data_IF_542513644305
#
_entry.id   IF_542513644305
#
_cell.length_a   1.000
_cell.length_b   1.000
_cell.length_c   1.000
_cell.angle_alpha   90.00
_cell.angle_beta   90.00
_cell.angle_gamma   90.00
#
_symmetry.space_group_name_H-M   'P 1'
#
loop_
_entity.id
_entity.type
_entity.pdbx_description
1 polymer ?
#
# COMPACT_ATOMS: atom_id res chain seq x y z
N UNK A 1 -11.90 21.27 2.85
CA UNK A 1 -11.51 21.79 1.37
C UNK A 1 -11.35 23.68 2.06
N UNK A 2 -10.60 24.28 1.27
CA UNK A 2 -10.64 25.59 1.54
C UNK A 2 -12.17 26.18 1.39
N UNK A 3 -13.07 25.71 0.91
CA UNK A 3 -14.18 26.38 0.72
C UNK A 3 -15.30 26.23 1.45
N UNK A 4 -14.94 24.88 2.09
CA UNK A 4 -16.09 24.50 3.56
C UNK A 4 -15.70 25.35 4.61
N UNK A 5 -14.54 25.74 4.60
CA UNK A 5 -13.50 26.52 6.04
C UNK A 5 -13.82 28.03 5.60
N UNK A 6 -14.16 29.10 4.16
CA UNK A 6 -14.96 29.95 3.87
C UNK A 6 -16.94 29.84 4.30
N UNK A 7 -17.36 28.59 3.92
CA UNK A 7 -18.65 28.78 4.69
C UNK A 7 -18.80 28.91 5.98
N UNK A 8 -18.05 27.83 6.75
CA UNK A 8 -18.02 27.56 7.90
C UNK A 8 -17.38 29.14 9.05
N UNK A 9 -17.00 30.05 8.21
CA UNK A 9 -16.59 31.50 9.11
C UNK A 9 -17.70 32.89 8.53
N UNK A 10 -18.75 32.13 7.09
CA UNK A 10 -19.92 32.82 7.11
C UNK A 10 -21.47 32.63 8.06
N UNK A 11 -20.64 31.85 8.20
CA UNK A 11 -22.52 30.85 9.36
C UNK A 11 -21.84 31.16 10.76
N UNK A 12 -20.06 32.02 11.29
CA UNK A 12 -20.19 32.38 12.67
C UNK A 12 -19.74 30.74 13.15
N UNK A 13 -18.60 30.19 12.45
CA UNK A 13 -18.50 28.42 12.99
C UNK A 13 -16.96 28.51 13.39
N UNK A 14 -16.56 28.98 14.40
CA UNK A 14 -15.31 29.00 14.72
C UNK A 14 -14.67 27.74 15.39
N UNK A 15 -15.39 26.73 15.61
CA UNK A 15 -14.92 25.58 15.73
C UNK A 15 -15.79 24.16 15.31
N UNK A 16 -15.60 23.10 14.82
CA UNK A 16 -16.06 22.25 13.87
C UNK A 16 -15.28 20.67 14.39
N UNK A 17 -16.44 19.70 14.77
CA UNK A 17 -16.12 18.42 15.51
C UNK A 17 -15.30 17.56 13.71
N UNK A 18 -14.20 17.28 14.18
CA UNK A 18 -13.51 16.62 12.75
C UNK A 18 -13.16 15.16 13.55
N UNK A 19 -12.91 14.35 12.29
CA UNK A 19 -12.00 12.89 13.16
C UNK A 19 -10.67 13.92 12.87
N UNK A 20 -9.91 12.90 14.22
CA UNK A 20 -8.25 13.40 14.32
C UNK A 20 -7.83 12.17 13.05
N UNK A 21 -6.87 12.85 12.84
CA UNK A 21 -5.58 11.77 12.07
C UNK A 21 -5.16 10.61 12.74
N UNK A 22 -5.89 9.13 12.32
CA UNK A 22 -4.87 7.82 12.85
C UNK A 22 -3.55 7.70 13.11
N UNK A 23 -3.43 7.53 14.12
CA UNK A 23 -1.52 7.14 13.80
C UNK A 23 -1.60 5.82 13.39
N UNK A 24 -0.63 5.67 12.54
CA UNK A 24 -0.42 3.88 11.54
C UNK A 24 0.79 3.60 11.98
N UNK A 25 0.82 2.53 12.88
CA UNK A 25 2.60 1.63 12.98
C UNK A 25 2.68 0.94 12.24
N UNK A 26 4.16 0.94 11.63
CA UNK A 26 4.54 0.33 10.68
C UNK A 26 5.45 -0.60 10.87
N UNK A 27 5.97 -1.65 11.03
CA UNK A 27 6.64 -2.79 11.65
C UNK A 27 7.27 -3.64 10.50
N UNK A 28 8.75 -3.59 10.24
CA UNK A 28 8.92 -4.52 9.02
C UNK A 28 9.92 -5.45 9.84
N UNK A 29 10.78 -6.96 9.71
CA UNK A 29 11.58 -7.80 10.02
C UNK A 29 12.21 -8.36 9.13
N UNK A 30 13.33 -8.88 9.12
CA UNK A 30 14.46 -9.44 8.62
C UNK A 30 15.67 -9.06 8.77
N UNK A 31 16.44 -9.80 9.28
CA UNK A 31 17.53 -10.04 9.42
C UNK A 31 18.48 -9.32 8.21
N UNK A 32 18.31 -9.58 7.32
CA UNK A 32 18.59 -9.13 6.03
C UNK A 32 18.70 -7.96 5.67
N UNK A 33 17.89 -7.20 6.52
CA UNK A 33 17.40 -6.03 6.16
C UNK A 33 18.09 -4.59 6.78
N UNK A 34 18.48 -3.08 6.70
CA UNK A 34 19.46 -2.62 6.90
C UNK A 34 18.44 -0.93 7.27
N UNK A 35 18.99 0.02 7.75
CA UNK A 35 18.21 1.25 7.70
C UNK A 35 19.22 1.76 6.18
N UNK A 36 18.77 3.24 6.27
CA UNK A 36 19.36 3.69 5.42
C UNK A 36 20.86 4.43 5.95
N UNK A 37 20.99 4.71 7.30
CA UNK A 37 22.25 5.30 7.72
C UNK A 37 23.50 4.06 7.60
N UNK A 38 23.15 2.63 7.16
CA UNK A 38 23.70 1.61 7.04
C UNK A 38 23.96 1.01 6.01
N UNK A 39 24.09 2.19 4.82
CA UNK A 39 24.06 1.64 3.12
C UNK A 39 25.38 0.74 2.60
N UNK A 40 26.23 1.34 3.31
CA UNK A 40 27.36 0.72 3.53
C UNK A 40 27.28 -0.79 2.82
N UNK A 41 26.26 -1.41 3.97
CA UNK A 41 25.86 -3.17 4.17
C UNK A 41 25.56 -3.12 2.85
N UNK A 42 25.05 -2.73 1.81
CA UNK A 42 23.62 -2.74 0.62
C UNK A 42 25.08 -2.86 -0.62
N UNK A 43 25.80 -1.90 -0.42
CA UNK A 43 27.16 -1.06 -1.08
C UNK A 43 27.77 -2.96 -1.46
N UNK A 44 28.29 -3.03 -0.32
CA UNK A 44 29.10 -4.36 -0.31
C UNK A 44 28.10 -5.75 -0.31
N UNK A 45 27.43 -5.68 -0.62
CA UNK A 45 26.20 -6.88 -0.92
C UNK A 45 25.71 -7.70 0.08
N UNK A 46 26.03 -7.81 1.23
CA UNK A 46 25.75 -8.19 2.59
C UNK A 46 24.36 -8.28 3.02
N UNK A 47 23.35 -6.85 3.06
CA UNK A 47 22.16 -6.34 3.37
C UNK A 47 21.53 -5.98 2.11
N UNK A 48 20.26 -5.78 2.45
CA UNK A 48 18.83 -5.45 1.80
C UNK A 48 18.45 -3.77 2.46
N UNK A 49 18.38 -2.90 1.65
CA UNK A 49 17.72 -1.64 2.33
C UNK A 49 16.40 -1.94 2.41
N UNK A 50 15.72 -1.52 4.10
CA UNK A 50 14.67 -1.12 4.33
C UNK A 50 13.91 -0.81 3.39
N UNK A 51 13.28 0.04 1.78
CA UNK A 51 12.30 0.46 0.96
C UNK A 51 11.22 0.28 1.73
N UNK A 52 10.30 0.02 2.14
CA UNK A 52 9.07 -0.51 2.44
C UNK A 52 8.78 0.26 3.58
N UNK A 53 9.48 0.39 4.61
CA UNK A 53 9.09 1.15 6.05
C UNK A 53 8.79 2.73 5.15
N UNK A 54 10.18 3.29 4.46
CA UNK A 54 10.05 4.69 4.05
C UNK A 54 8.59 4.81 2.80
N UNK A 55 8.26 4.15 1.73
CA UNK A 55 7.04 4.06 1.70
C UNK A 55 6.04 3.82 1.31
N UNK A 56 5.72 3.13 2.74
CA UNK A 56 4.46 3.11 3.16
C UNK A 56 4.03 4.41 4.07
N UNK A 57 5.38 4.95 5.05
CA UNK A 57 4.92 5.93 5.48
C UNK A 57 4.47 7.06 4.99
N UNK A 58 5.53 7.37 3.49
CA UNK A 58 5.22 8.04 2.54
C UNK A 58 3.50 8.26 2.25
N UNK A 59 3.14 6.92 1.69
CA UNK A 59 1.90 6.47 1.66
C UNK A 59 0.46 6.59 2.40
N UNK A 60 0.74 6.52 3.90
CA UNK A 60 0.07 6.94 5.34
C UNK A 60 -0.15 8.34 5.40
N UNK A 61 0.76 8.97 4.99
CA UNK A 61 1.30 10.38 5.11
C UNK A 61 0.04 10.94 3.90
N UNK A 62 0.32 10.72 2.73
CA UNK A 62 -0.70 10.62 1.47
C UNK A 62 -2.18 10.34 1.70
N UNK A 63 -2.13 9.42 3.17
CA UNK A 63 -3.71 9.14 2.86
C UNK A 63 -4.52 10.08 3.97
N UNK A 64 -3.86 10.91 4.35
CA UNK A 64 -3.98 11.72 5.76
C UNK A 64 -3.69 11.54 6.96
N UNK A 65 -3.28 10.09 7.23
CA UNK A 65 -2.43 9.81 8.85
C UNK A 65 -1.51 10.28 9.29
N UNK A 66 -0.85 9.54 10.11
CA UNK A 66 0.56 9.76 10.81
C UNK A 66 1.00 8.47 10.65
N UNK A 67 1.94 8.14 10.39
CA UNK A 67 3.34 7.57 10.16
C UNK A 67 4.19 7.13 11.71
N UNK A 68 3.73 6.06 12.62
CA UNK A 68 5.03 5.60 13.32
C UNK A 68 5.89 4.49 12.80
N UNK A 69 6.89 5.10 12.44
CA UNK A 69 7.37 3.87 12.17
C UNK A 69 8.51 3.27 13.52
N UNK A 70 8.59 1.74 13.37
CA UNK A 70 8.61 0.82 14.89
C UNK A 70 10.44 0.19 14.57
N UNK A 71 11.16 0.83 13.12
CA UNK A 71 11.87 0.17 12.70
C UNK A 71 11.83 -1.05 12.21
N UNK A 72 13.47 -1.76 12.47
CA UNK A 72 13.61 -3.14 11.80
C UNK A 72 13.52 -3.99 12.75
N UNK A 73 12.33 -4.76 13.15
CA UNK A 73 12.60 -5.94 14.13
C UNK A 73 13.87 -6.90 13.44
N UNK A 74 14.08 -7.88 14.34
CA UNK A 74 15.20 -8.91 14.01
C UNK A 74 14.56 -9.90 13.93
N UNK A 75 14.97 -10.81 13.69
CA UNK A 75 14.33 -12.57 12.95
C UNK A 75 14.09 -12.94 14.62
N UNK A 76 13.42 -12.61 15.50
CA UNK A 76 13.49 -13.39 16.66
C UNK A 76 11.56 -12.61 17.53
N UNK A 77 11.19 -13.60 18.22
CA UNK A 77 9.64 -13.11 18.79
C UNK A 77 10.12 -12.47 19.63
N UNK A 78 11.37 -12.23 20.60
CA UNK A 78 11.17 -11.05 21.39
C UNK A 78 10.90 -9.58 21.07
N UNK A 79 12.10 -9.33 20.00
CA UNK A 79 12.32 -8.17 19.15
C UNK A 79 10.80 -7.66 18.03
N UNK A 80 10.15 -9.06 17.74
CA UNK A 80 9.09 -8.65 17.19
C UNK A 80 8.09 -8.19 18.20
N UNK A 81 7.66 -8.70 19.13
CA UNK A 81 6.82 -8.28 20.37
C UNK A 81 6.73 -7.22 20.88
N UNK A 82 7.98 -7.20 21.33
CA UNK A 82 8.84 -5.27 21.75
C UNK A 82 8.25 -4.57 21.23
N UNK A 83 8.35 -4.44 19.66
CA UNK A 83 8.10 -3.27 18.70
C UNK A 83 6.46 -3.45 18.51
N UNK A 84 5.89 -4.69 18.21
CA UNK A 84 4.23 -4.83 18.09
C UNK A 84 3.80 -4.01 18.98
N UNK A 85 4.41 -4.31 20.37
CA UNK A 85 3.55 -3.79 21.96
C UNK A 85 3.98 -2.26 21.60
N UNK A 86 4.56 -1.20 21.68
CA UNK A 86 5.09 -0.01 21.23
C UNK A 86 3.77 0.26 20.04
N UNK A 87 3.71 -0.54 19.14
CA UNK A 87 2.29 -0.24 18.00
C UNK A 87 1.03 -0.15 18.38
N UNK A 88 1.00 -0.97 19.57
CA UNK A 88 -0.27 -0.48 20.08
C UNK A 88 -0.91 1.00 21.00
N UNK A 89 0.13 1.54 20.86
CA UNK A 89 -0.40 2.70 21.25
C UNK A 89 -0.73 3.54 20.24
N UNK A 90 -0.84 3.29 18.82
CA UNK A 90 -1.30 3.79 17.32
C UNK A 90 -2.97 3.17 17.10
N UNK A 91 -3.58 3.57 16.04
CA UNK A 91 -4.87 3.25 15.64
C UNK A 91 -5.03 2.42 14.49
N UNK A 92 -3.76 2.05 14.17
CA UNK A 92 -3.49 0.36 13.42
C UNK A 92 -2.29 0.30 13.28
N UNK A 93 -1.64 -0.75 12.91
CA UNK A 93 -1.05 -1.45 12.86
C UNK A 93 -0.39 -2.16 11.79
N UNK A 94 0.69 -1.80 10.35
CA UNK A 94 0.90 -2.57 9.45
C UNK A 94 2.17 -3.08 9.36
N UNK A 95 2.45 -4.31 9.53
CA UNK A 95 3.52 -5.36 9.04
C UNK A 95 3.74 -5.59 7.82
N UNK A 96 5.58 -5.31 7.70
CA UNK A 96 5.86 -6.08 6.08
C UNK A 96 6.42 -7.59 6.37
N UNK A 97 6.11 -7.99 5.49
CA UNK A 97 6.55 -9.44 5.29
C UNK A 97 5.30 -10.55 7.32
N UNK A 98 5.71 -11.58 6.86
CA UNK A 98 4.69 -12.05 8.42
C UNK A 98 3.22 -12.33 7.46
N UNK A 99 3.46 -12.61 6.24
CA UNK A 99 1.95 -12.80 5.23
C UNK A 99 2.40 -13.87 4.63
N UNK A 100 3.42 -14.39 4.70
CA UNK A 100 3.86 -15.80 4.49
C UNK A 100 3.27 -17.13 5.14
N UNK A 101 3.30 -18.06 3.95
CA UNK A 101 2.48 -19.44 4.23
C UNK A 101 3.59 -20.24 5.21
N UNK A 102 4.41 -19.82 5.71
CA UNK A 102 5.91 -20.76 6.43
C UNK A 102 5.17 -21.27 7.67
N UNK A 103 5.40 -22.16 8.31
CA UNK A 103 5.48 -22.63 9.72
C UNK A 103 6.20 -21.75 10.57
N UNK A 104 7.52 -21.31 9.82
CA UNK A 104 8.33 -20.23 10.24
C UNK A 104 7.86 -18.79 10.38
N UNK A 105 7.01 -18.61 10.48
CA UNK A 105 6.47 -16.70 10.31
C UNK A 105 6.78 -16.17 11.48
N UNK A 106 7.65 -15.52 11.72
CA UNK A 106 7.88 -15.28 13.49
C UNK A 106 6.82 -14.06 13.67
N UNK A 107 6.24 -13.62 12.52
CA UNK A 107 5.49 -12.19 12.63
C UNK A 107 3.99 -12.80 13.28
N UNK A 108 3.49 -14.38 12.61
CA UNK A 108 2.31 -14.33 13.08
C UNK A 108 2.56 -15.53 14.23
N UNK A 109 3.85 -15.91 14.41
CA UNK A 109 3.82 -16.42 16.09
C UNK A 109 3.90 -15.82 17.20
N UNK A 110 4.62 -14.23 16.79
CA UNK A 110 4.35 -13.09 17.96
C UNK A 110 2.99 -13.00 18.04
N UNK A 111 2.35 -12.47 16.94
CA UNK A 111 0.77 -12.05 17.16
C UNK A 111 -0.01 -12.90 17.71
N UNK A 112 0.13 -14.53 17.72
CA UNK A 112 -0.87 -14.79 18.26
C UNK A 112 -0.05 -15.21 19.46
N UNK A 113 0.88 -15.28 20.01
CA UNK A 113 1.48 -15.24 21.05
C UNK A 113 0.80 -13.98 22.32
N UNK A 114 0.56 -13.10 21.57
CA UNK A 114 -0.13 -11.83 22.08
C UNK A 114 -1.38 -11.68 22.11
N UNK A 115 -2.01 -12.90 21.38
CA UNK A 115 -3.66 -12.84 21.66
C UNK A 115 -4.15 -12.27 20.36
N UNK A 116 -3.37 -11.96 18.88
CA UNK A 116 -3.93 -11.82 17.99
C UNK A 116 -5.15 -12.65 17.45
N UNK A 117 -6.34 -11.97 17.37
CA UNK A 117 -7.54 -12.75 17.00
C UNK A 117 -7.19 -12.47 14.50
N UNK A 118 -6.65 -13.41 14.35
CA UNK A 118 -6.79 -13.09 12.88
C UNK A 118 -8.69 -13.13 12.10
N UNK A 119 -8.80 -12.45 11.34
CA UNK A 119 -10.34 -12.39 10.83
C UNK A 119 -9.83 -12.93 9.23
N UNK A 120 -9.00 -12.52 8.53
CA UNK A 120 -8.80 -13.46 7.28
C UNK A 120 -7.67 -13.58 6.89
N UNK A 121 -7.22 -14.47 6.10
CA UNK A 121 -5.88 -14.37 5.62
C UNK A 121 -5.72 -14.79 4.33
N UNK A 122 -4.66 -14.36 2.90
CA UNK A 122 -5.08 -14.65 1.67
C UNK A 122 -6.33 -13.88 0.78
N UNK A 123 -5.57 -13.09 -0.17
CA UNK A 123 -6.63 -12.74 -0.68
C UNK A 123 -6.50 -12.63 -2.38
N UNK A 124 -7.39 -13.00 -2.98
CA UNK A 124 -7.41 -14.10 -4.51
C UNK A 124 -7.05 -12.59 -5.21
N UNK A 125 -5.51 -12.42 -5.25
CA UNK A 125 -4.85 -10.62 -5.98
C UNK A 125 -3.68 -11.11 -6.05
N UNK A 126 -2.95 -10.50 -7.00
CA UNK A 126 -2.19 -10.38 -7.63
C UNK A 126 -1.85 -9.17 -8.16
N UNK A 127 -0.32 -8.64 -7.74
CA UNK A 127 0.85 -9.05 -6.51
C UNK A 127 -0.31 -9.13 -5.33
N UNK A 128 0.16 -9.60 -4.23
CA UNK A 128 -0.44 -9.05 -3.00
C UNK A 128 -1.28 -10.27 -1.99
N UNK A 129 -1.13 -11.61 -3.19
CA UNK A 129 -1.77 -12.99 -2.10
C UNK A 129 -1.87 -13.16 -0.57
N UNK A 130 -0.22 -12.68 -0.20
CA UNK A 130 -0.30 -13.39 1.07
C UNK A 130 -0.55 -11.71 1.99
N UNK A 131 -1.78 -11.69 2.06
CA UNK A 131 -2.33 -10.24 3.04
C UNK A 131 -3.44 -10.93 4.06
N UNK A 132 -2.68 -10.55 5.10
CA UNK A 132 -3.43 -11.11 6.61
C UNK A 132 -3.85 -9.75 7.24
N UNK A 133 -5.35 -10.18 7.87
CA UNK A 133 -5.52 -8.99 8.31
C UNK A 133 -6.55 -9.03 9.56
N UNK A 134 -6.65 -9.18 11.13
CA UNK A 134 -7.21 -8.91 12.03
C UNK A 134 -6.86 -7.54 13.23
N UNK A 135 -6.78 -8.40 14.35
CA UNK A 135 -6.91 -7.19 15.72
C UNK A 135 -6.24 -8.09 16.55
N UNK A 136 -4.76 -6.66 16.98
CA UNK A 136 -4.27 -7.06 18.40
C UNK A 136 -5.18 -6.03 19.58
N UNK A 137 -5.58 -6.70 20.95
CA UNK A 137 -5.87 -5.48 21.49
C UNK A 137 -7.22 -4.31 21.38
N UNK A 138 -8.01 -5.00 20.25
CA UNK A 138 -8.79 -4.26 19.63
C UNK A 138 -8.09 -2.89 17.95
N UNK A 139 -6.59 -3.05 18.72
CA UNK A 139 -6.03 -2.21 17.23
C UNK A 139 -6.17 -3.02 15.94
N UNK A 140 -6.09 -2.76 14.65
CA UNK A 140 -6.42 -3.55 13.58
C UNK A 140 -5.07 -3.83 13.00
N UNK A 141 -4.41 -4.81 12.57
CA UNK A 141 -3.00 -5.37 12.12
C UNK A 141 -3.31 -5.55 10.80
N UNK A 142 -2.37 -5.10 9.85
CA UNK A 142 -2.36 -5.42 8.61
C UNK A 142 -1.33 -6.02 8.15
N UNK A 143 -1.65 -7.34 7.89
CA UNK A 143 0.19 -7.91 7.41
C UNK A 143 0.35 -8.26 5.84
N UNK A 144 1.47 -7.20 5.61
CA UNK A 144 1.37 -7.21 3.90
C UNK A 144 2.63 -7.81 3.33
N UNK A 145 2.75 -8.30 2.64
CA UNK A 145 3.69 -8.89 1.61
C UNK A 145 5.38 -8.33 2.14
N UNK A 146 6.31 -8.97 1.88
CA UNK A 146 7.76 -8.17 2.32
C UNK A 146 8.14 -7.64 0.63
N UNK A 147 7.73 -8.31 -0.16
CA UNK A 147 8.17 -7.68 -1.31
C UNK A 147 7.43 -6.65 -1.79
N UNK A 148 8.51 -5.58 -2.25
CA UNK A 148 7.74 -3.82 -2.49
C UNK A 148 6.75 -3.84 -3.23
N UNK A 149 6.71 -4.09 -4.16
CA UNK A 149 5.22 -3.95 -5.21
C UNK A 149 4.26 -4.22 -4.56
N UNK A 150 4.36 -5.52 -3.74
CA UNK A 150 2.99 -6.12 -3.10
C UNK A 150 2.55 -5.32 -1.73
N UNK A 151 3.79 -5.27 -1.19
CA UNK A 151 3.65 -4.12 -0.20
C UNK A 151 2.69 -3.03 -0.87
N UNK A 152 3.68 -2.15 -1.92
CA UNK A 152 2.64 -1.37 -2.09
C UNK A 152 1.13 -1.53 -3.16
N UNK A 153 0.60 -2.33 -3.54
CA UNK A 153 -0.26 -2.58 -4.23
C UNK A 153 -1.36 -3.28 -3.21
N UNK A 154 -0.83 -3.95 -2.14
CA UNK A 154 -2.05 -4.52 -1.09
C UNK A 154 -1.62 -3.46 -0.02
N UNK A 155 -1.22 -2.16 -0.01
CA UNK A 155 -2.00 -0.87 0.86
C UNK A 155 -2.34 -0.24 -0.12
N UNK A 156 -2.56 0.25 -1.62
CA UNK A 156 -3.40 1.12 -2.56
C UNK A 156 -4.91 0.26 -2.11
N UNK A 157 -5.31 -0.82 -2.01
CA UNK A 157 -6.36 -1.38 -2.69
C UNK A 157 -7.00 -2.29 -1.37
N UNK A 158 -6.27 -2.14 -0.35
CA UNK A 158 -6.94 -2.75 1.19
C UNK A 158 -6.60 -1.89 2.26
N UNK A 159 -5.24 -1.27 2.62
CA UNK A 159 -5.05 -0.32 3.69
C UNK A 159 -5.58 0.76 3.40
N UNK A 160 -5.38 1.64 2.32
CA UNK A 160 -5.78 2.87 1.82
C UNK A 160 -7.24 3.08 2.32
N UNK A 161 -8.33 1.79 2.06
CA UNK A 161 -9.98 2.25 2.15
C UNK A 161 -9.91 2.11 3.60
N UNK A 162 -9.29 1.13 4.23
CA UNK A 162 -9.59 0.97 6.11
C UNK A 162 -9.42 2.36 6.46
N UNK A 163 -7.94 3.32 5.92
CA UNK A 163 -7.45 4.54 7.01
C UNK A 163 -8.34 5.75 6.39
N UNK A 164 -8.95 5.68 4.95
CA UNK A 164 -10.43 6.68 4.67
C UNK A 164 -11.53 6.20 5.95
N UNK A 165 -11.76 5.48 6.18
CA UNK A 165 -13.05 4.99 6.85
C UNK A 165 -12.57 5.15 8.24
N UNK A 166 -11.59 5.53 8.83
CA UNK A 166 -10.82 5.84 10.24
C UNK A 166 -10.69 7.06 10.10
N UNK A 167 -10.68 7.70 9.07
CA UNK A 167 -10.76 9.24 8.46
C UNK A 167 -12.26 10.02 8.92
N UNK A 168 -13.12 8.68 9.03
CA UNK A 168 -14.87 9.25 8.62
C UNK A 168 -14.81 9.65 6.75
N UNK A 169 -14.61 8.80 6.38
CA UNK A 169 -14.67 9.63 4.78
C UNK A 169 -15.80 8.22 4.80
N UNK A 170 -16.74 9.00 4.04
CA UNK A 170 -17.82 8.21 3.04
C UNK A 170 -17.51 7.41 2.08
N UNK A 171 -16.56 7.88 1.01
CA UNK A 171 -16.09 7.56 0.07
C UNK A 171 -14.63 7.10 0.12
N UNK A 172 -14.77 5.29 0.84
CA UNK A 172 -13.42 4.78 0.90
C UNK A 172 -12.88 4.03 0.28
N UNK A 173 -13.37 3.95 -0.89
CA UNK A 173 -12.42 3.21 -2.16
C UNK A 173 -12.26 4.58 -2.78
N UNK A 174 -10.74 4.17 -3.51
CA UNK A 174 -10.48 5.29 -4.83
C UNK A 174 -11.11 5.32 -5.94
N UNK A 175 -11.56 6.53 -6.79
CA UNK A 175 -12.09 6.27 -7.54
C UNK A 175 -11.53 5.28 -8.49
N UNK A 176 -12.21 4.92 -9.67
CA UNK A 176 -12.04 4.60 -10.92
C UNK A 176 -11.84 4.85 -11.73
N UNK A 177 -11.34 4.88 -12.75
CA UNK A 177 -11.08 4.99 -14.55
C UNK A 177 -11.38 4.25 -15.59
N UNK A 178 -11.75 4.98 -16.51
CA UNK A 178 -12.17 3.66 -17.82
C UNK A 178 -11.10 3.94 -18.26
N UNK A 179 -10.08 2.43 -18.59
CA UNK A 179 -9.34 2.98 -19.74
C UNK A 179 -8.84 2.09 -21.23
N UNK A 180 -8.58 1.70 -21.90
CA UNK A 180 -8.18 1.21 -23.19
C UNK A 180 -7.02 0.24 -22.63
N UNK A 181 -6.98 -1.10 -22.89
CA UNK A 181 -5.76 -1.90 -22.82
C UNK A 181 -4.85 -1.31 -23.67
N UNK A 182 -4.08 -1.15 -24.42
CA UNK A 182 -2.85 -0.91 -24.89
C UNK A 182 -1.78 -2.04 -25.60
N UNK A 183 -2.77 -3.36 -25.17
CA UNK A 183 -2.11 -4.92 -25.38
C UNK A 183 -3.10 -6.11 -24.87
N UNK A 184 -2.72 -6.84 -25.93
CA UNK A 184 -3.52 -8.30 -24.85
C UNK A 184 -2.68 -8.47 -24.05
N UNK A 185 -4.11 -8.98 -23.00
CA UNK A 185 -3.93 -9.31 -21.19
C UNK A 185 -4.13 -10.75 -21.02
N UNK A 186 -3.22 -11.20 -20.45
CA UNK A 186 -3.56 -12.81 -19.99
C UNK A 186 -3.90 -13.17 -18.50
N UNK A 187 -5.23 -12.57 -18.32
CA UNK A 187 -5.88 -12.87 -16.85
C UNK A 187 -5.13 -14.14 -15.88
N UNK A 188 -5.44 -14.27 -14.93
CA UNK A 188 -5.33 -15.43 -14.32
C UNK A 188 -6.95 -15.99 -13.95
N UNK A 189 -6.97 -17.25 -13.88
CA UNK A 189 -8.23 -17.91 -13.64
C UNK A 189 -8.69 -17.76 -12.42
N UNK A 190 -7.68 -17.79 -11.55
CA UNK A 190 -8.46 -17.76 -10.14
C UNK A 190 -8.25 -16.43 -9.09
N UNK A 191 -7.83 -15.58 -9.98
CA UNK A 191 -7.61 -14.05 -9.13
C UNK A 191 -7.20 -12.56 -10.27
N UNK A 192 -7.81 -12.11 -9.26
CA UNK A 192 -7.78 -10.40 -9.85
C UNK A 192 -6.41 -9.64 -10.08
N UNK A 193 -5.66 -9.07 -11.35
CA UNK A 193 -4.56 -8.64 -11.07
C UNK A 193 -4.53 -6.91 -11.20
N UNK A 194 -3.61 -6.61 -10.35
CA UNK A 194 -3.36 -5.18 -10.63
C UNK A 194 -1.93 -4.93 -11.32
N UNK A 195 -1.92 -4.58 -12.66
CA UNK A 195 -1.17 -4.29 -13.44
C UNK A 195 -0.37 -2.49 -13.54
N UNK A 196 0.75 -2.68 -13.01
CA UNK A 196 1.11 -1.05 -12.94
C UNK A 196 1.48 -0.97 -14.94
N UNK A 197 0.66 0.27 -14.24
CA UNK A 197 0.51 0.88 -15.91
C UNK A 197 0.66 2.29 -15.92
N UNK A 198 1.25 2.81 -17.16
CA UNK A 198 1.63 4.40 -17.56
C UNK A 198 -0.09 4.73 -18.63
N UNK A 199 -0.31 5.75 -18.69
CA UNK A 199 -1.90 6.27 -19.10
C UNK A 199 -1.50 6.99 -20.08
N UNK A 200 -1.51 6.72 -21.22
CA UNK A 200 -1.22 7.71 -22.74
C UNK A 200 -2.59 7.92 -23.05
N UNK A 201 -3.03 9.49 -23.00
CA UNK A 201 -4.01 9.77 -23.39
C UNK A 201 -4.16 10.42 -25.07
N UNK A 202 -4.90 10.23 -25.32
CA UNK A 202 -5.82 9.73 -26.72
C UNK A 202 -6.16 11.06 -26.96
N UNK A 203 -6.39 11.40 -28.67
CA UNK A 203 -6.89 12.74 -29.18
C UNK A 203 -8.00 13.20 -28.49
N UNK A 204 -9.15 11.54 -28.24
CA UNK A 204 -10.32 12.37 -27.78
C UNK A 204 -10.56 12.40 -26.34
N UNK A 205 -9.36 12.40 -25.67
CA UNK A 205 -9.30 12.59 -24.05
C UNK A 205 -9.50 11.34 -23.16
N UNK A 206 -9.96 9.95 -23.75
CA UNK A 206 -9.51 8.50 -23.53
C UNK A 206 -8.16 8.27 -23.24
N UNK A 207 -8.25 7.47 -22.56
CA UNK A 207 -6.73 6.76 -22.02
C UNK A 207 -6.87 5.65 -22.20
N UNK A 208 -5.24 4.97 -22.50
CA UNK A 208 -4.60 4.03 -23.12
C UNK A 208 -3.87 3.41 -22.24
N UNK A 209 -3.90 2.15 -21.65
CA UNK A 209 -2.90 1.63 -20.30
C UNK A 209 -1.99 0.75 -21.16
N UNK A 210 -0.39 0.92 -20.83
CA UNK A 210 0.69 0.37 -20.75
C UNK A 210 1.16 -0.09 -19.87
N UNK A 211 1.58 -1.58 -19.91
CA UNK A 211 2.62 -1.53 -18.94
C UNK A 211 4.02 -1.08 -18.62
N UNK A 212 3.82 -0.68 -17.23
CA UNK A 212 5.60 -0.03 -16.85
C UNK A 212 6.96 -0.85 -17.29
N UNK A 213 6.48 -2.10 -17.87
CA UNK A 213 7.41 -2.55 -18.40
C UNK A 213 7.52 -4.49 -17.37
N UNK A 214 8.31 -4.83 -17.00
CA UNK A 214 8.23 -6.24 -16.35
C UNK A 214 7.75 -6.18 -14.90
N UNK A 215 6.31 -6.97 -14.46
CA UNK A 215 5.72 -6.98 -13.68
C UNK A 215 5.97 -7.82 -12.36
N UNK A 216 7.39 -8.08 -11.89
CA UNK A 216 7.81 -8.90 -11.12
C UNK A 216 7.33 -7.99 -9.51
N UNK A 217 7.14 -8.60 -8.58
CA UNK A 217 6.49 -8.12 -6.96
C UNK A 217 7.81 -7.45 -6.54
N UNK A 218 9.74 -7.78 -6.69
CA UNK A 218 10.32 -7.14 -6.39
C UNK A 218 10.66 -5.72 -6.97
N UNK A 219 10.32 -5.74 -8.54
CA UNK A 219 10.88 -4.37 -8.96
C UNK A 219 9.62 -2.89 -8.72
N UNK A 220 10.65 -2.34 -7.42
CA UNK A 220 9.77 -1.30 -7.11
C UNK A 220 9.53 0.10 -8.48
N UNK A 221 10.78 0.02 -9.14
CA UNK A 221 10.72 1.21 -10.03
C UNK A 221 9.43 1.14 -10.79
N UNK A 222 9.01 0.07 -11.35
CA UNK A 222 7.56 -0.44 -12.04
C UNK A 222 6.57 0.06 -11.30
N UNK A 223 6.27 0.35 -9.91
CA UNK A 223 5.22 1.04 -9.17
C UNK A 223 5.13 2.40 -9.34
N UNK A 224 6.76 2.74 -9.23
CA UNK A 224 6.98 4.21 -8.70
C UNK A 224 7.04 5.29 -10.61
N UNK A 225 6.59 4.21 -11.23
CA UNK A 225 6.54 4.87 -12.97
C UNK A 225 5.06 4.58 -13.34
N UNK A 226 4.59 3.92 -12.27
CA UNK A 226 2.87 3.50 -12.76
C UNK A 226 2.06 4.88 -12.61
N UNK A 227 1.03 5.03 -13.82
CA UNK A 227 -0.10 6.46 -13.25
C UNK A 227 -0.98 5.57 -12.67
N UNK A 228 -1.48 4.41 -12.52
CA UNK A 228 -2.46 3.74 -12.33
C UNK A 228 -1.98 2.40 -12.12
N UNK A 229 -3.21 1.28 -11.36
CA UNK A 229 -2.99 0.03 -11.48
C UNK A 229 -4.54 -0.29 -12.04
N UNK A 230 -4.14 -1.33 -13.50
CA UNK A 230 -5.00 -1.19 -14.10
C UNK A 230 -5.68 -2.82 -13.62
N UNK A 231 -7.14 -2.88 -13.47
CA UNK A 231 -7.84 -3.72 -12.48
C UNK A 231 -8.25 -4.74 -13.52
N UNK A 232 -7.20 -5.92 -13.90
CA UNK A 232 -7.84 -7.13 -14.82
C UNK A 232 -8.30 -8.37 -13.86
N UNK A 233 -9.74 -8.44 -14.23
CA UNK A 233 -10.34 -9.22 -13.81
C UNK A 233 -9.98 -11.27 -14.04
N UNK A 234 -10.73 -11.53 -12.81
CA UNK A 234 -9.98 -13.16 -13.13
C UNK A 234 -10.54 -13.91 -14.04
N UNK A 235 -10.50 -14.80 -14.73
CA UNK A 235 -10.71 -15.27 -16.39
C UNK A 235 -9.72 -15.85 -17.11
N UNK A 236 -10.06 -16.81 -17.74
CA UNK A 236 -9.59 -17.76 -18.91
C UNK A 236 -8.93 -17.16 -20.49
N UNK A 237 -10.09 -16.31 -20.45
CA UNK A 237 -9.82 -15.92 -21.87
C UNK A 237 -9.09 -15.17 -21.76
N UNK A 238 -7.94 -14.60 -23.01
CA UNK A 238 -7.30 -13.76 -23.48
C UNK A 238 -8.10 -12.39 -23.43
N UNK A 239 -7.85 -10.98 -22.84
CA UNK A 239 -7.81 -9.73 -22.78
C UNK A 239 -7.79 -9.09 -24.10
N UNK A 240 -8.66 -8.93 -25.30
CA UNK A 240 -8.07 -8.03 -26.56
C UNK A 240 -7.70 -6.86 -26.46
N UNK A 241 -6.47 -6.18 -26.61
CA UNK A 241 -5.91 -4.81 -27.08
C UNK A 241 -7.20 -4.46 -27.43
N UNK A 242 -7.30 -2.62 -26.68
CA UNK A 242 -8.28 -2.01 -26.55
C UNK A 242 -9.74 -2.12 -26.12
N UNK A 243 -9.53 -3.00 -25.59
CA UNK A 243 -10.76 -3.39 -24.17
C UNK A 243 -10.68 -2.68 -23.12
N UNK A 244 -11.77 -2.07 -22.90
CA UNK A 244 -12.11 -0.97 -21.46
C UNK A 244 -11.99 -1.64 -20.44
N UNK A 245 -11.28 -1.62 -19.22
CA UNK A 245 -11.28 -2.16 -17.68
C UNK A 245 -11.44 -0.40 -17.20
N UNK A 246 -11.31 -1.07 -15.42
CA UNK A 246 -10.74 -0.20 -14.28
C UNK A 246 -9.55 0.08 -14.59
N UNK A 247 -9.35 1.14 -14.26
CA UNK A 247 -7.89 1.37 -13.38
C UNK A 247 -8.10 2.18 -12.47
N UNK A 248 -7.23 1.71 -11.13
CA UNK A 248 -7.41 3.31 -10.15
C UNK A 248 -6.13 3.86 -9.93
N UNK A 249 -5.95 5.37 -10.38
CA UNK A 249 -5.06 6.14 -10.48
C UNK A 249 -4.19 6.26 -9.05
N UNK A 250 -3.37 5.89 -9.30
CA UNK A 250 -1.92 6.63 -8.31
C UNK A 250 -1.92 7.69 -7.78
N UNK A 251 -1.32 8.24 -7.17
CA UNK A 251 -1.18 10.00 -6.66
C UNK A 251 0.05 10.02 -7.55
N UNK A 252 -0.25 11.22 -8.65
CA UNK A 252 0.48 11.47 -9.55
C UNK A 252 1.72 12.50 -8.43
N UNK A 253 2.89 12.79 -9.39
CA UNK A 253 3.98 13.26 -8.76
C UNK A 253 3.66 15.12 -8.81
N UNK A 254 3.73 15.86 -8.04
CA UNK A 254 3.06 17.41 -8.28
C UNK A 254 4.02 18.10 -9.39
N UNK A 255 3.27 17.85 -10.66
CA UNK A 255 3.50 18.83 -11.59
C UNK A 255 4.30 19.97 -11.46
N UNK A 256 4.66 20.27 -10.46
CA UNK A 256 4.50 21.93 -10.22
C UNK A 256 6.36 21.61 -9.83
N UNK A 257 6.82 20.66 -9.70
CA UNK A 257 8.20 20.50 -9.57
C UNK A 257 8.66 20.49 -10.85
N UNK A 258 8.16 20.13 -12.08
CA UNK A 258 8.43 19.12 -13.72
C UNK A 258 9.39 20.77 -14.24
N UNK A 259 8.92 22.17 -14.11
CA UNK A 259 8.84 23.05 -14.73
C UNK A 259 9.89 24.37 -14.26
N UNK A 260 10.47 24.32 -12.92
CA UNK A 260 11.48 24.45 -12.87
C UNK A 260 12.94 24.35 -12.83
N UNK A 261 13.30 24.45 -14.22
CA UNK A 261 14.62 24.09 -15.01
C UNK A 261 15.92 25.05 -14.06
N UNK A 262 16.57 24.70 -13.29
CA UNK A 262 17.49 25.38 -13.12
C UNK A 262 18.92 24.16 -13.29
#
# INVERSE_FOLDING_TARGET
RPWEIGVLATVGRARVRTHRRPRVAILVNGDELVSLEDFDEVLAGRRIVDSNSHALAAAVRAAGCEPRLLGIARDDEGSIRERLSAGLECDAIVTVAGASVGEHDLVKRALAGMGFRLDFWRVRMKPGNPFSFGHLDGVPVFGLPGNPVSAGVTFEVLVHPALRLMLGRSAVHSPTIGVATGETLEPLADRVQFLRVRLEKEARGTFTARRTGPQGSGILSSLARADALLVVPAGDEPIPAGTRLAAIPLPAPDEGQASSGF
#
